data_IF_245000344739
#
_entry.id   IF_245000344739
#
_cell.length_a   1.000
_cell.length_b   1.000
_cell.length_c   1.000
_cell.angle_alpha   90.00
_cell.angle_beta   90.00
_cell.angle_gamma   90.00
#
_symmetry.space_group_name_H-M   'P 1'
#
loop_
_entity.id
_entity.type
_entity.pdbx_description
1 polymer ?
#
# COMPACT_ATOMS: atom_id res chain seq x y z
N UNK A 1 -10.98 -18.68 20.09
CA UNK A 1 -9.83 -19.36 19.16
C UNK A 1 -8.64 -19.40 19.89
N UNK A 2 -8.26 -20.38 20.27
CA UNK A 2 -6.71 -20.63 21.06
C UNK A 2 -5.85 -19.99 19.64
N UNK A 3 -4.97 -19.32 20.61
CA UNK A 3 -3.68 -18.90 20.04
C UNK A 3 -2.52 -20.18 19.24
N UNK A 4 -2.70 -21.16 19.51
CA UNK A 4 -2.01 -22.36 18.65
C UNK A 4 -3.15 -23.08 17.63
N UNK A 5 -4.26 -22.76 17.54
CA UNK A 5 -4.98 -22.54 16.30
C UNK A 5 -4.59 -21.48 14.98
N UNK A 6 -4.39 -20.11 15.77
CA UNK A 6 -4.13 -18.93 14.74
C UNK A 6 -2.84 -19.71 14.06
N UNK A 7 -1.52 -20.09 15.15
CA UNK A 7 -0.25 -20.19 14.38
C UNK A 7 -0.15 -21.25 13.41
N UNK A 8 -1.46 -22.67 13.68
CA UNK A 8 -1.27 -23.77 12.62
C UNK A 8 -1.72 -23.48 11.61
N UNK A 9 -2.86 -22.64 11.12
CA UNK A 9 -3.50 -21.49 9.82
C UNK A 9 -2.21 -20.92 9.32
N UNK A 10 -1.63 -20.39 9.83
CA UNK A 10 -0.73 -19.71 9.49
C UNK A 10 0.99 -19.89 9.20
N UNK A 11 0.78 -21.40 9.56
CA UNK A 11 2.40 -21.94 9.30
C UNK A 11 1.91 -23.76 9.50
N UNK A 12 1.92 -23.84 8.26
CA UNK A 12 1.42 -25.31 7.83
C UNK A 12 2.78 -26.09 8.00
N UNK A 13 3.82 -25.74 7.81
CA UNK A 13 5.17 -26.50 7.70
C UNK A 13 5.58 -25.91 9.02
N UNK A 14 6.66 -27.36 9.22
CA UNK A 14 7.94 -27.20 10.52
C UNK A 14 9.24 -27.52 9.48
N UNK A 15 10.30 -26.86 10.43
CA UNK A 15 11.37 -26.45 9.03
C UNK A 15 12.80 -27.03 10.49
N UNK A 16 13.51 -27.59 10.20
CA UNK A 16 14.70 -27.88 11.61
C UNK A 16 15.74 -26.77 11.27
N UNK A 17 15.59 -26.18 12.31
CA UNK A 17 16.73 -24.54 12.36
C UNK A 17 18.05 -24.67 12.12
N UNK A 18 18.49 -25.54 12.28
CA UNK A 18 20.39 -25.98 11.84
C UNK A 18 20.05 -25.71 9.94
N UNK A 19 18.94 -26.45 9.75
CA UNK A 19 18.62 -26.71 8.28
C UNK A 19 18.53 -25.29 7.70
N UNK A 20 17.25 -24.51 8.19
CA UNK A 20 16.98 -22.81 7.75
C UNK A 20 18.30 -22.16 7.70
N UNK A 21 19.64 -22.48 8.93
CA UNK A 21 20.45 -21.47 9.03
C UNK A 21 21.39 -21.53 8.06
N UNK A 22 21.76 -22.95 8.04
CA UNK A 22 22.54 -23.62 6.61
C UNK A 22 22.38 -22.63 5.38
N UNK A 23 20.68 -22.76 4.91
CA UNK A 23 19.99 -22.03 3.88
C UNK A 23 20.34 -20.91 3.90
N UNK A 24 19.94 -20.12 4.98
CA UNK A 24 19.88 -18.32 5.26
C UNK A 24 21.62 -18.35 4.79
N UNK A 25 22.62 -19.05 5.53
CA UNK A 25 23.99 -18.53 5.10
C UNK A 25 24.13 -18.68 4.06
N UNK A 26 23.97 -19.52 3.01
CA UNK A 26 23.79 -19.52 1.17
C UNK A 26 23.45 -18.52 0.74
N UNK A 27 22.21 -18.13 1.64
CA UNK A 27 20.62 -17.18 0.65
C UNK A 27 22.10 -15.91 0.68
N UNK A 28 22.33 -15.59 2.30
CA UNK A 28 23.25 -14.10 2.43
C UNK A 28 24.48 -14.27 1.48
N UNK A 29 25.24 -15.15 0.78
CA UNK A 29 25.93 -15.25 0.09
C UNK A 29 25.87 -14.60 -1.69
N UNK A 30 24.36 -15.25 -2.11
CA UNK A 30 23.58 -15.13 -3.04
C UNK A 30 23.25 -13.67 -3.30
N UNK A 31 22.75 -13.18 -1.84
CA UNK A 31 22.12 -11.69 -1.87
C UNK A 31 23.46 -10.82 -2.25
N UNK A 32 24.62 -10.87 -1.80
CA UNK A 32 25.44 -10.70 -1.92
C UNK A 32 26.43 -10.28 -3.07
N UNK A 33 26.11 -11.59 -3.80
CA UNK A 33 26.70 -11.62 -4.81
C UNK A 33 26.09 -10.79 -6.21
N UNK A 34 24.31 -11.02 -5.97
CA UNK A 34 23.60 -10.19 -6.69
C UNK A 34 22.90 -8.95 -6.21
N UNK A 35 23.41 -8.26 -5.31
CA UNK A 35 23.92 -6.82 -4.92
C UNK A 35 22.11 -6.63 -3.98
N UNK A 36 21.81 -7.64 -3.67
CA UNK A 36 20.29 -7.49 -2.77
C UNK A 36 20.69 -6.99 -1.28
N UNK A 37 20.14 -5.87 -0.98
CA UNK A 37 20.07 -5.65 0.54
C UNK A 37 19.65 -7.11 1.29
N UNK A 38 20.76 -7.64 2.09
CA UNK A 38 20.65 -8.12 3.36
C UNK A 38 19.28 -8.04 4.34
N UNK A 39 19.11 -7.06 4.34
CA UNK A 39 17.58 -7.02 5.46
C UNK A 39 16.42 -7.16 4.64
N UNK A 40 16.36 -7.40 3.43
CA UNK A 40 15.22 -7.98 2.36
C UNK A 40 15.62 -9.60 2.67
N UNK A 41 16.00 -10.44 3.04
CA UNK A 41 16.63 -11.81 3.28
C UNK A 41 15.99 -12.10 4.44
N UNK A 42 16.52 -10.95 5.52
CA UNK A 42 16.17 -11.11 6.72
C UNK A 42 14.29 -10.66 7.28
N UNK A 43 14.46 -9.72 6.32
CA UNK A 43 12.53 -9.84 6.40
C UNK A 43 11.51 -10.94 6.02
N UNK A 44 12.06 -11.11 4.76
CA UNK A 44 11.62 -12.79 4.05
C UNK A 44 11.52 -13.77 5.36
N UNK A 45 12.65 -14.42 5.47
CA UNK A 45 12.41 -15.35 6.99
C UNK A 45 11.86 -14.63 8.20
N UNK A 46 11.93 -13.68 8.45
CA UNK A 46 11.21 -13.25 9.56
C UNK A 46 9.36 -13.55 9.69
N UNK A 47 9.23 -12.45 8.30
CA UNK A 47 7.47 -13.09 7.78
C UNK A 47 7.50 -14.50 7.86
N UNK A 48 8.06 -14.99 7.04
CA UNK A 48 7.91 -16.35 6.54
C UNK A 48 8.18 -18.00 7.80
N UNK A 49 8.33 -17.22 9.01
CA UNK A 49 8.64 -18.45 9.68
C UNK A 49 8.34 -17.78 11.12
N UNK A 50 8.09 -18.65 12.16
CA UNK A 50 7.67 -17.74 13.53
C UNK A 50 9.05 -17.08 14.47
N UNK A 51 10.33 -17.44 13.52
CA UNK A 51 11.26 -16.71 14.51
C UNK A 51 11.54 -15.42 14.42
N UNK A 52 11.95 -14.73 15.77
CA UNK A 52 12.31 -13.51 16.46
C UNK A 52 13.65 -13.23 15.64
N UNK A 53 13.42 -11.57 15.77
CA UNK A 53 14.44 -10.39 15.47
C UNK A 53 15.89 -11.63 16.17
N UNK A 54 15.81 -11.49 17.03
CA UNK A 54 17.28 -11.78 17.98
C UNK A 54 17.15 -13.13 17.91
N UNK A 55 16.62 -14.21 17.70
CA UNK A 55 16.77 -15.44 17.33
C UNK A 55 17.49 -15.77 16.20
N UNK A 56 17.31 -15.11 14.46
CA UNK A 56 17.92 -14.93 13.93
C UNK A 56 19.31 -14.02 13.91
N UNK A 57 19.23 -12.86 14.50
CA UNK A 57 20.64 -12.32 14.56
C UNK A 57 21.40 -13.13 15.34
N UNK A 58 21.19 -14.14 16.65
CA UNK A 58 22.20 -14.63 16.99
C UNK A 58 22.64 -16.29 17.01
N UNK A 59 21.77 -16.57 15.87
CA UNK A 59 21.69 -18.01 15.34
C UNK A 59 21.40 -18.89 16.20
N UNK A 60 19.86 -18.35 16.72
CA UNK A 60 20.19 -19.09 17.77
C UNK A 60 19.39 -20.94 17.57
N UNK A 61 19.82 -21.67 18.26
CA UNK A 61 19.43 -23.05 17.57
C UNK A 61 18.60 -23.51 18.89
N UNK A 62 18.37 -22.74 19.68
CA UNK A 62 17.48 -22.81 21.23
C UNK A 62 16.11 -23.42 20.78
N UNK A 63 15.88 -24.65 20.54
CA UNK A 63 15.02 -25.46 19.63
C UNK A 63 15.00 -26.05 18.48
N UNK A 64 14.80 -27.66 18.40
CA UNK A 64 15.35 -28.41 17.18
C UNK A 64 14.48 -27.84 15.92
N UNK A 65 13.39 -27.08 16.05
CA UNK A 65 12.49 -27.04 14.75
C UNK A 65 11.47 -25.47 14.78
N UNK A 66 10.91 -25.29 14.19
CA UNK A 66 10.57 -23.84 13.61
C UNK A 66 9.63 -23.80 12.55
N UNK A 67 8.07 -23.01 13.04
CA UNK A 67 7.27 -23.34 12.28
C UNK A 67 7.35 -22.13 11.26
N UNK A 68 6.92 -22.46 10.10
CA UNK A 68 6.85 -21.94 8.45
C UNK A 68 5.70 -21.92 8.05
N UNK A 69 5.60 -20.65 6.70
CA UNK A 69 4.50 -20.94 6.12
C UNK A 69 4.61 -21.14 5.06
N UNK A 70 5.37 -21.70 4.68
CA UNK A 70 6.19 -22.81 3.17
C UNK A 70 7.31 -23.58 3.86
N UNK A 71 7.26 -24.79 3.26
CA UNK A 71 8.47 -25.52 3.33
C UNK A 71 10.02 -25.00 2.66
N UNK A 72 10.95 -25.50 3.59
CA UNK A 72 12.30 -24.96 3.20
C UNK A 72 12.33 -24.61 1.93
N UNK A 73 12.44 -25.96 1.15
CA UNK A 73 12.45 -26.30 -0.71
C UNK A 73 11.57 -24.65 -1.19
N UNK A 74 10.78 -24.53 -1.45
CA UNK A 74 10.41 -23.22 -1.37
C UNK A 74 10.83 -21.51 -1.04
N UNK A 75 11.62 -21.72 0.06
CA UNK A 75 12.71 -20.89 0.90
C UNK A 75 13.94 -20.58 -0.60
N UNK A 76 13.92 -21.80 -1.01
CA UNK A 76 15.42 -21.56 -1.74
C UNK A 76 14.78 -21.13 -3.56
N UNK A 77 13.73 -21.45 -3.87
CA UNK A 77 12.90 -21.34 -4.99
C UNK A 77 12.55 -20.07 -5.40
N UNK A 78 12.03 -19.41 -4.19
CA UNK A 78 11.96 -17.83 -4.48
C UNK A 78 12.62 -16.82 -4.29
N UNK A 79 13.81 -17.34 -3.30
CA UNK A 79 14.90 -16.87 -2.71
C UNK A 79 15.79 -16.24 -4.14
N UNK A 80 15.67 -17.41 -4.91
CA UNK A 80 16.45 -17.82 -6.45
C UNK A 80 15.70 -16.36 -7.48
N UNK A 81 14.30 -16.14 -7.17
CA UNK A 81 13.52 -15.35 -7.76
C UNK A 81 14.12 -13.48 -7.20
N UNK A 82 14.16 -13.53 -6.05
CA UNK A 82 14.92 -12.12 -5.90
C UNK A 82 16.13 -11.94 -6.62
N UNK A 83 17.22 -12.69 -6.17
CA UNK A 83 18.60 -13.09 -6.59
C UNK A 83 18.81 -12.59 -8.47
N UNK A 84 17.68 -13.82 -9.07
CA UNK A 84 18.08 -13.51 -10.74
C UNK A 84 17.28 -12.63 -11.49
N UNK A 85 16.10 -12.46 -10.79
CA UNK A 85 14.71 -12.04 -11.59
C UNK A 85 14.41 -10.68 -11.26
N UNK A 86 14.77 -10.24 -10.07
CA UNK A 86 14.81 -8.81 -8.93
C UNK A 86 13.48 -9.17 -8.81
N UNK A 87 12.80 -10.05 -8.19
CA UNK A 87 11.05 -10.50 -8.15
C UNK A 87 10.91 -10.06 -6.66
N UNK A 88 10.71 -8.45 -6.09
CA UNK A 88 10.32 -8.22 -4.77
C UNK A 88 9.90 -8.86 -3.83
N UNK A 89 10.78 -8.80 -2.73
CA UNK A 89 10.46 -9.62 -1.52
C UNK A 89 9.33 -9.94 -1.23
N UNK A 90 8.24 -8.98 -1.24
CA UNK A 90 7.22 -8.85 -0.94
C UNK A 90 5.75 -10.22 -1.81
N UNK A 91 6.22 -9.88 -2.76
CA UNK A 91 5.79 -10.99 -3.86
C UNK A 91 6.03 -11.84 -3.51
N UNK A 92 7.19 -12.29 -3.40
CA UNK A 92 8.23 -13.95 -2.70
C UNK A 92 6.97 -14.09 -1.85
N UNK A 93 6.58 -13.38 -0.54
CA UNK A 93 6.42 -13.87 0.51
C UNK A 93 4.74 -13.85 0.77
N UNK A 94 4.49 -13.53 -0.69
CA UNK A 94 2.68 -12.68 -0.95
C UNK A 94 2.05 -12.27 -0.28
N UNK A 95 2.83 -11.04 0.80
CA UNK A 95 2.38 -10.48 1.06
C UNK A 95 3.53 -8.97 1.95
N UNK A 96 2.62 -7.99 2.37
CA UNK A 96 3.28 -6.87 3.24
C UNK A 96 2.64 -6.54 4.43
N UNK A 97 3.51 -5.99 5.10
CA UNK A 97 3.39 -5.04 6.47
C UNK A 97 2.89 -3.65 5.59
N UNK A 98 1.64 -2.97 6.43
CA UNK A 98 1.66 -1.69 5.99
C UNK A 98 0.50 -0.89 7.10
N UNK A 99 0.95 0.15 7.96
CA UNK A 99 0.66 0.28 9.30
C UNK A 99 0.82 -1.31 10.55
N UNK A 100 -0.60 -1.56 10.84
CA UNK A 100 -1.11 -2.11 11.51
C UNK A 100 -1.65 -3.43 10.86
N UNK A 101 -1.62 -3.33 9.29
CA UNK A 101 -2.30 -4.31 8.34
C UNK A 101 -1.52 -5.12 7.74
N UNK A 102 -1.62 -6.72 7.77
CA UNK A 102 -1.02 -7.09 7.19
C UNK A 102 -1.90 -7.50 5.74
N UNK A 103 -1.31 -7.04 4.30
CA UNK A 103 -2.22 -7.17 2.85
C UNK A 103 -1.30 -7.72 1.95
N UNK A 104 -1.89 -8.66 1.83
CA UNK A 104 -1.88 -9.88 0.45
C UNK A 104 -1.26 -8.90 -0.81
N UNK A 105 -0.48 -8.83 -1.55
CA UNK A 105 0.38 -8.29 -2.64
C UNK A 105 0.55 -9.51 -3.62
N UNK A 106 -0.07 -8.73 -4.77
CA UNK A 106 0.62 -9.93 -6.11
C UNK A 106 0.78 -8.58 -7.25
N UNK A 107 1.93 -9.53 -8.28
CA UNK A 107 2.18 -8.22 -9.39
C UNK A 107 1.32 -7.29 -10.11
N UNK A 108 -0.26 -7.79 -9.76
CA UNK A 108 -1.51 -6.73 -10.42
C UNK A 108 -1.83 -5.60 -9.34
N UNK A 109 -1.10 -5.58 -8.20
CA UNK A 109 -0.84 -4.16 -7.31
C UNK A 109 0.63 -3.35 -7.07
N UNK A 110 0.30 -2.47 -6.98
CA UNK A 110 1.52 -1.81 -6.43
C UNK A 110 1.68 -2.17 -4.87
N UNK A 111 3.11 -2.52 -4.57
CA UNK A 111 3.14 -2.43 -3.30
C UNK A 111 3.16 -1.63 -2.45
N UNK A 112 2.80 -1.57 -1.17
CA UNK A 112 1.87 -0.54 -0.19
C UNK A 112 3.66 0.33 0.37
N UNK A 113 3.60 1.49 -0.19
CA UNK A 113 4.81 2.15 0.35
C UNK A 113 4.74 2.50 2.23
N UNK A 114 5.62 2.72 2.93
CA UNK A 114 5.65 3.19 4.46
C UNK A 114 5.57 4.59 4.29
N UNK A 115 5.85 5.34 3.27
CA UNK A 115 5.65 6.72 2.98
C UNK A 115 4.21 7.33 3.05
N UNK A 116 3.29 6.33 2.39
CA UNK A 116 1.79 6.45 2.48
C UNK A 116 1.30 6.18 3.67
N UNK A 117 1.78 5.94 4.42
CA UNK A 117 0.94 5.33 5.80
C UNK A 117 0.69 6.73 6.58
N UNK A 118 1.26 7.88 6.15
CA UNK A 118 1.07 9.45 6.75
C UNK A 118 -0.49 9.69 6.32
N UNK A 119 -0.86 9.14 5.16
CA UNK A 119 -2.25 9.79 4.33
C UNK A 119 -3.39 9.59 5.47
N UNK A 120 -3.54 8.78 5.94
CA UNK A 120 -4.24 8.31 7.02
C UNK A 120 -4.44 9.04 8.29
N UNK A 121 -3.44 9.51 8.81
CA UNK A 121 -3.48 10.19 9.77
C UNK A 121 -3.90 11.65 9.47
N UNK A 122 -3.08 12.18 8.26
CA UNK A 122 -3.45 13.62 7.64
C UNK A 122 -4.69 13.74 7.14
N UNK A 123 -5.38 12.75 7.12
CA UNK A 123 -7.15 12.82 6.42
C UNK A 123 -7.98 12.71 7.52
N UNK A 124 -7.33 11.74 8.84
CA UNK A 124 -8.55 12.26 10.10
C UNK A 124 -8.39 13.64 10.89
N UNK A 125 -6.96 13.73 10.63
CA UNK A 125 -6.56 15.58 11.53
C UNK A 125 -7.40 16.57 10.72
N UNK A 126 -7.26 16.55 9.11
CA UNK A 126 -8.12 17.52 8.51
C UNK A 126 -9.39 17.07 8.88
N UNK A 127 -10.36 16.19 8.87
CA UNK A 127 -12.09 16.72 8.55
C UNK A 127 -11.90 16.30 10.55
N UNK A 128 -11.24 16.46 11.56
CA UNK A 128 -11.22 16.61 12.81
C UNK A 128 -12.74 15.98 13.77
N UNK A 129 -13.50 16.64 13.66
CA UNK A 129 -15.20 16.08 14.66
C UNK A 129 -15.82 15.05 13.47
N UNK A 130 -15.63 15.99 12.16
CA UNK A 130 -16.95 15.46 11.21
C UNK A 130 -16.23 14.51 10.31
N UNK A 131 -16.57 12.85 11.25
CA UNK A 131 -16.08 11.73 10.68
C UNK A 131 -16.93 10.88 9.91
N UNK A 132 -18.53 10.96 10.17
CA UNK A 132 -19.60 10.85 9.16
C UNK A 132 -19.67 11.06 8.24
N UNK A 133 -20.40 10.71 7.51
CA UNK A 133 -20.38 10.46 5.87
C UNK A 133 -19.68 9.41 4.85
N UNK A 134 -19.58 9.86 3.88
CA UNK A 134 -19.09 8.92 2.38
C UNK A 134 -17.52 9.24 2.32
N UNK A 135 -16.56 8.68 2.60
CA UNK A 135 -15.11 8.72 1.79
C UNK A 135 -14.70 8.01 0.62
N UNK A 136 -13.62 8.41 -0.22
CA UNK A 136 -13.72 7.72 -1.53
C UNK A 136 -12.15 7.67 -0.98
N UNK A 137 -11.16 6.64 -2.03
CA UNK A 137 -10.09 5.87 -2.00
C UNK A 137 -9.92 5.89 -3.68
N UNK A 138 -9.28 6.24 -4.30
CA UNK A 138 -9.20 6.29 -6.22
C UNK A 138 -7.93 6.16 -6.37
N UNK A 139 -8.13 4.60 -7.43
CA UNK A 139 -6.44 3.76 -7.43
C UNK A 139 -6.48 2.98 -6.36
N UNK A 140 -7.42 2.40 -5.90
CA UNK A 140 -7.32 1.75 -4.41
C UNK A 140 -6.27 0.57 -4.15
N UNK A 141 -5.64 0.06 -5.38
CA UNK A 141 -4.75 -1.54 -5.43
C UNK A 141 -4.48 -1.69 -4.92
N UNK A 142 -3.83 -2.73 -3.64
CA UNK A 142 -4.07 -3.61 -2.78
C UNK A 142 -4.90 -2.90 -1.52
N UNK A 143 -5.65 -1.87 -1.75
CA UNK A 143 -6.85 -1.57 -0.83
C UNK A 143 -6.37 -0.89 0.73
N UNK A 144 -5.37 -0.81 0.61
CA UNK A 144 -4.10 -0.23 1.76
C UNK A 144 -4.41 1.04 2.26
N UNK A 145 -5.18 1.67 1.65
CA UNK A 145 -5.85 3.06 1.84
C UNK A 145 -6.86 3.17 2.19
N UNK A 146 -8.13 2.79 1.26
CA UNK A 146 -9.18 2.44 2.00
C UNK A 146 -9.57 1.36 3.20
N UNK A 147 -8.73 0.60 3.75
CA UNK A 147 -8.82 -0.63 5.09
C UNK A 147 -8.31 0.12 5.69
N UNK A 148 -7.13 0.85 5.54
CA UNK A 148 -6.84 1.25 6.70
C UNK A 148 -7.28 2.97 7.43
N UNK A 149 -7.94 3.61 6.20
CA UNK A 149 -8.93 4.73 6.75
C UNK A 149 -10.33 4.22 7.20
N UNK A 150 -10.56 2.86 6.78
CA UNK A 150 -12.18 1.95 7.08
C UNK A 150 -11.97 1.79 8.91
N UNK A 151 -10.72 1.42 8.96
CA UNK A 151 -10.63 0.57 10.34
C UNK A 151 -10.14 1.89 11.18
N UNK A 152 -9.48 3.05 11.08
CA UNK A 152 -9.66 3.91 12.32
C UNK A 152 -10.95 4.53 12.32
N UNK A 153 -11.88 5.62 10.73
CA UNK A 153 -13.16 5.76 11.52
C UNK A 153 -13.68 4.34 12.11
N UNK A 154 -13.83 3.27 11.97
CA UNK A 154 -14.68 2.72 12.73
C UNK A 154 -13.79 2.25 14.18
N UNK A 155 -12.69 2.50 14.27
CA UNK A 155 -12.58 2.57 15.73
C UNK A 155 -12.79 3.55 16.89
N UNK A 156 -13.11 4.34 15.98
CA UNK A 156 -13.72 5.93 15.96
C UNK A 156 -15.22 6.03 16.51
N UNK A 157 -15.58 5.25 16.25
CA UNK A 157 -16.83 4.35 16.45
C UNK A 157 -17.94 5.50 15.35
N UNK A 158 -16.96 6.15 14.25
CA UNK A 158 -17.60 7.24 13.16
C UNK A 158 -19.34 6.32 11.97
N UNK A 159 -19.73 6.87 12.14
CA UNK A 159 -20.92 6.41 11.01
C UNK A 159 -20.42 7.01 9.80
N UNK A 160 -19.54 5.99 9.03
CA UNK A 160 -18.88 6.28 7.70
C UNK A 160 -18.79 4.96 7.24
N UNK A 161 -19.06 5.19 5.38
CA UNK A 161 -18.69 4.44 4.27
C UNK A 161 -17.62 4.61 3.55
N UNK A 162 -16.36 3.78 3.92
CA UNK A 162 -15.46 4.09 2.68
C UNK A 162 -15.53 3.32 1.45
N UNK A 163 -15.39 4.31 0.06
CA UNK A 163 -15.57 3.70 -1.44
C UNK A 163 -14.77 3.81 -1.67
N UNK A 164 -14.02 2.51 -2.71
CA UNK A 164 -12.71 2.13 -3.22
C UNK A 164 -12.37 2.03 -4.44
N UNK A 165 -12.22 2.63 -5.43
CA UNK A 165 -12.14 2.47 -6.64
C UNK A 165 -10.89 2.22 -7.31
N UNK A 166 -10.98 1.31 -8.55
CA UNK A 166 -9.86 0.80 -9.33
C UNK A 166 -9.95 0.61 -10.73
N UNK A 167 -9.15 1.13 -11.88
CA UNK A 167 -9.32 0.49 -12.93
C UNK A 167 -9.12 -0.96 -13.06
N UNK A 168 -8.35 -1.82 -12.21
CA UNK A 168 -7.75 -3.18 -12.18
C UNK A 168 -8.57 -3.79 -11.60
N UNK A 169 -9.63 -4.77 -12.19
CA UNK A 169 -10.65 -5.87 -11.93
C UNK A 169 -9.74 -6.89 -11.09
N UNK A 170 -8.24 -7.38 -11.28
CA UNK A 170 -8.07 -7.41 -10.41
C UNK A 170 -6.80 -7.15 -8.80
N UNK A 171 -6.60 -5.94 -9.02
CA UNK A 171 -6.41 -5.26 -8.27
C UNK A 171 -7.60 -4.82 -7.41
N UNK A 172 -8.85 -4.80 -7.65
CA UNK A 172 -9.98 -4.67 -6.97
C UNK A 172 -10.45 -6.31 -6.17
N UNK A 173 -9.63 -7.25 -6.93
CA UNK A 173 -9.96 -8.49 -6.11
C UNK A 173 -9.21 -8.59 -4.95
N UNK A 174 -7.63 -8.15 -4.97
CA UNK A 174 -7.07 -8.66 -3.74
C UNK A 174 -7.46 -7.38 -2.84
N UNK A 175 -7.95 -5.74 -3.02
CA UNK A 175 -8.43 -5.25 -1.94
C UNK A 175 -9.58 -6.01 -1.48
N UNK A 176 -10.46 -6.47 -1.91
CA UNK A 176 -11.85 -6.94 -1.50
C UNK A 176 -11.44 -8.27 -0.69
N UNK A 177 -10.15 -8.98 -0.94
CA UNK A 177 -9.93 -9.95 -0.28
C UNK A 177 -8.89 -9.90 1.12
N UNK A 178 -8.32 -8.33 1.20
CA UNK A 178 -7.51 -7.97 2.07
C UNK A 178 -8.48 -7.32 3.21
N UNK A 179 -9.63 -6.86 2.65
CA UNK A 179 -10.59 -6.17 3.25
C UNK A 179 -11.45 -7.02 4.30
N UNK A 180 -11.91 -8.72 3.68
CA UNK A 180 -11.95 -9.96 4.44
C UNK A 180 -10.93 -10.17 5.27
N UNK A 181 -9.60 -10.40 4.92
CA UNK A 181 -8.87 -11.10 6.24
C UNK A 181 -8.86 -9.74 6.90
N UNK A 182 -9.19 -9.03 6.71
CA UNK A 182 -8.75 -7.26 8.13
C UNK A 182 -10.34 -7.18 8.55
N UNK A 183 -11.51 -8.09 8.40
CA UNK A 183 -12.38 -8.02 9.23
C UNK A 183 -13.30 -6.93 8.80
N UNK A 184 -13.13 -5.57 8.00
CA UNK A 184 -13.20 -4.46 7.44
C UNK A 184 -14.47 -4.50 6.73
N UNK A 185 -14.32 -5.63 5.89
CA UNK A 185 -15.55 -5.48 4.37
C UNK A 185 -16.63 -4.83 4.94
N UNK A 186 -17.27 -4.72 5.88
CA UNK A 186 -18.39 -4.20 6.19
C UNK A 186 -18.92 -2.87 6.66
N UNK A 187 -17.48 -2.32 6.23
CA UNK A 187 -17.07 -0.88 5.82
C UNK A 187 -17.30 -0.31 4.63
N UNK A 188 -16.66 -0.75 3.46
CA UNK A 188 -16.33 -0.90 2.54
C UNK A 188 -17.07 -1.22 1.38
N UNK A 189 -16.90 -0.62 0.27
CA UNK A 189 -17.81 -0.88 -1.47
C UNK A 189 -16.81 -0.51 -2.46
N UNK A 190 -16.40 -1.47 -2.79
CA UNK A 190 -15.45 -1.48 -3.83
C UNK A 190 -16.45 -1.61 -5.06
N UNK A 191 -15.86 -0.17 -6.49
CA UNK A 191 -16.08 -0.06 -7.24
C UNK A 191 -15.46 -0.15 -8.63
N UNK A 192 -15.48 -1.02 -9.94
CA UNK A 192 -14.83 -0.84 -11.09
C UNK A 192 -14.96 0.03 -11.71
N UNK A 193 -14.04 0.65 -12.18
CA UNK A 193 -13.59 2.18 -13.12
C UNK A 193 -12.78 3.40 -12.91
N UNK A 194 -12.94 3.85 -13.87
CA UNK A 194 -11.73 5.16 -13.69
C UNK A 194 -12.12 6.06 -12.72
N UNK A 195 -11.70 6.91 -11.74
CA UNK A 195 -11.91 7.91 -11.30
C UNK A 195 -13.10 7.85 -10.64
N UNK A 196 -13.48 8.51 -11.07
CA UNK A 196 -15.09 9.19 -10.84
C UNK A 196 -16.18 8.50 -11.32
N UNK A 197 -15.99 7.80 -12.54
CA UNK A 197 -16.60 7.55 -13.56
C UNK A 197 -18.33 6.33 -12.55
N UNK A 198 -17.66 5.19 -12.19
CA UNK A 198 -18.35 4.36 -11.43
C UNK A 198 -19.42 5.24 -10.23
N UNK A 199 -19.33 6.51 -10.38
CA UNK A 199 -20.18 7.10 -9.09
C UNK A 199 -21.37 8.28 -9.91
N UNK A 200 -21.00 8.27 -11.17
CA UNK A 200 -22.24 8.98 -11.99
C UNK A 200 -23.66 9.05 -11.93
N UNK A 201 -24.18 7.55 -11.53
CA UNK A 201 -25.34 7.61 -11.55
C UNK A 201 -25.72 7.41 -10.20
N UNK A 202 -25.20 8.35 -9.40
CA UNK A 202 -25.18 8.24 -7.68
C UNK A 202 -25.38 10.00 -7.03
N UNK A 203 -26.07 9.75 -6.22
CA UNK A 203 -26.42 10.97 -5.04
C UNK A 203 -24.87 11.60 -4.19
N UNK A 204 -24.56 10.16 -4.33
CA UNK A 204 -23.30 10.42 -3.02
C UNK A 204 -22.38 11.82 -3.36
N UNK A 205 -22.28 12.17 -2.23
CA UNK A 205 -21.19 13.23 -1.62
C UNK A 205 -20.16 13.00 -0.66
N UNK A 206 -18.70 12.85 -1.31
CA UNK A 206 -17.85 12.64 -0.42
C UNK A 206 -16.96 13.90 0.77
N UNK A 207 -16.93 13.01 2.16
CA UNK A 207 -16.61 14.23 3.13
C UNK A 207 -15.04 14.28 2.87
N UNK A 208 -14.49 12.96 2.07
CA UNK A 208 -12.96 13.29 1.70
C UNK A 208 -13.07 12.43 0.64
N UNK A 209 -12.17 13.05 -0.59
CA UNK A 209 -11.03 12.05 -1.38
C UNK A 209 -9.69 12.19 -1.27
N UNK A 210 -9.53 10.43 -1.26
CA UNK A 210 -8.02 10.26 -0.98
C UNK A 210 -7.17 9.55 -2.38
N UNK A 211 -6.00 9.39 -2.61
CA UNK A 211 -5.75 8.57 -3.64
C UNK A 211 -3.83 8.73 -3.44
N UNK A 212 -3.25 7.46 -4.14
CA UNK A 212 -2.30 7.35 -4.11
C UNK A 212 -1.91 7.67 -5.87
N UNK A 213 -2.25 8.62 -6.62
CA UNK A 213 -2.89 7.96 -8.20
C UNK A 213 -1.10 8.08 -8.60
N UNK A 214 -1.21 7.52 -9.56
CA UNK A 214 0.19 7.73 -10.66
C UNK A 214 1.02 8.75 -10.92
N UNK A 215 2.19 9.12 -10.36
CA UNK A 215 2.33 10.56 -10.43
C UNK A 215 4.04 10.66 -11.57
N UNK A 216 4.61 9.44 -11.61
CA UNK A 216 5.32 8.84 -11.78
C UNK A 216 5.44 9.70 -13.38
N UNK A 217 6.53 10.52 -14.22
CA UNK A 217 7.14 11.08 -15.57
C UNK A 217 7.21 9.55 -16.22
N UNK A 218 6.55 8.85 -17.42
CA UNK A 218 6.76 7.86 -18.08
C UNK A 218 7.94 7.39 -18.54
N UNK A 219 8.52 8.53 -18.77
CA UNK A 219 10.17 8.71 -19.02
C UNK A 219 11.24 8.35 -17.91
N UNK A 220 10.66 8.37 -16.94
CA UNK A 220 11.32 8.01 -15.57
C UNK A 220 10.96 7.03 -15.26
N UNK A 221 9.38 6.61 -15.41
CA UNK A 221 9.34 5.21 -15.08
C UNK A 221 10.41 4.24 -15.91
N UNK A 222 10.60 4.17 -16.75
CA UNK A 222 11.93 3.52 -17.65
C UNK A 222 13.26 3.06 -16.65
N UNK A 223 13.37 4.35 -15.58
CA UNK A 223 14.81 4.56 -15.53
C UNK A 223 14.55 3.70 -13.60
N UNK A 224 13.34 3.73 -13.66
CA UNK A 224 13.56 2.97 -12.18
C UNK A 224 14.15 1.66 -11.73
N UNK A 225 14.16 1.00 -10.76
CA UNK A 225 15.12 0.24 -10.43
C UNK A 225 14.24 -1.03 -11.23
N UNK A 226 14.90 -2.30 -11.51
CA UNK A 226 14.60 -3.32 -12.49
C UNK A 226 12.87 -3.81 -11.29
N UNK A 227 13.27 -4.10 -9.97
CA UNK A 227 12.54 -4.58 -8.94
C UNK A 227 11.43 -3.61 -9.35
N UNK A 228 11.09 -2.83 -9.52
CA UNK A 228 10.10 -1.77 -9.76
C UNK A 228 9.02 -1.84 -11.23
N UNK A 229 10.54 -1.39 -12.44
CA UNK A 229 9.92 -1.26 -13.17
C UNK A 229 9.11 -2.49 -13.93
N UNK A 230 9.86 -3.63 -13.69
CA UNK A 230 9.56 -4.91 -14.62
C UNK A 230 8.61 -5.38 -13.73
N UNK A 231 8.15 -5.44 -12.47
CA UNK A 231 7.62 -6.37 -11.70
C UNK A 231 5.68 -5.65 -11.27
N UNK A 232 6.16 -4.19 -10.91
CA UNK A 232 5.11 -3.54 -10.61
C UNK A 232 4.26 -3.29 -11.48
N UNK A 233 2.98 -3.06 -11.47
CA UNK A 233 2.02 -2.85 -12.75
C UNK A 233 2.60 -1.18 -13.01
N UNK A 234 2.52 -1.09 -14.23
CA UNK A 234 3.20 0.28 -14.65
C UNK A 234 1.88 1.02 -14.67
N UNK A 235 0.65 0.56 -14.66
CA UNK A 235 -0.85 1.33 -14.92
C UNK A 235 -0.71 2.08 -13.13
N UNK A 236 -0.05 1.49 -12.62
CA UNK A 236 0.27 2.40 -10.95
C UNK A 236 1.01 3.12 -10.80
N UNK A 237 2.33 3.35 -11.78
CA UNK A 237 3.47 3.79 -11.54
C UNK A 237 3.35 5.40 -12.49
N UNK A 238 3.02 4.98 -13.99
CA UNK A 238 2.54 5.93 -14.80
C UNK A 238 1.49 7.27 -14.55
N UNK A 239 2.31 7.75 -14.55
CA UNK A 239 1.85 9.52 -14.61
C UNK A 239 1.55 10.07 -15.45
N UNK A 240 1.51 9.86 -16.82
CA UNK A 240 1.90 9.69 -18.20
C UNK A 240 2.96 11.48 -18.49
N UNK A 241 3.00 12.01 -19.71
CA UNK A 241 4.26 12.62 -19.95
C UNK A 241 4.93 13.32 -19.22
N UNK A 242 4.33 14.30 -17.97
CA UNK A 242 4.75 14.72 -17.02
C UNK A 242 4.66 14.57 -15.48
N UNK A 243 3.82 13.11 -15.55
CA UNK A 243 3.16 12.55 -14.35
C UNK A 243 1.80 13.21 -13.50
N UNK A 244 1.30 14.58 -14.43
CA UNK A 244 0.27 14.63 -14.18
C UNK A 244 -1.20 14.46 -14.56
N UNK A 245 -0.90 13.77 -15.59
CA UNK A 245 -2.64 13.51 -15.99
C UNK A 245 -3.50 12.91 -15.02
N UNK A 246 -3.09 12.03 -14.15
CA UNK A 246 -4.27 11.85 -13.36
C UNK A 246 -4.54 12.92 -11.77
N UNK A 247 -3.06 13.32 -11.66
CA UNK A 247 -3.47 14.62 -10.81
C UNK A 247 -4.55 15.53 -11.72
N UNK A 248 -4.26 16.33 -12.85
CA UNK A 248 -5.12 17.02 -13.46
C UNK A 248 -6.89 16.32 -13.58
N UNK A 249 -6.85 15.32 -13.46
CA UNK A 249 -8.28 14.27 -13.30
C UNK A 249 -8.83 14.65 -12.03
N UNK A 250 -7.98 14.79 -10.98
CA UNK A 250 -8.32 14.64 -9.53
C UNK A 250 -8.67 15.94 -9.03
N UNK A 251 -7.93 16.86 -9.66
CA UNK A 251 -7.59 18.42 -9.27
C UNK A 251 -9.48 18.99 -10.17
N UNK A 252 -9.75 18.80 -11.37
CA UNK A 252 -10.70 19.21 -12.04
C UNK A 252 -11.86 18.42 -11.82
N UNK A 253 -12.46 17.19 -11.04
CA UNK A 253 -13.38 16.22 -11.14
C UNK A 253 -13.64 16.51 -9.94
N UNK A 254 -13.09 16.47 -8.46
CA UNK A 254 -13.24 16.28 -7.64
C UNK A 254 -14.33 17.15 -6.78
N UNK A 255 -14.44 18.53 -7.26
CA UNK A 255 -15.24 19.77 -6.27
C UNK A 255 -16.96 19.02 -6.88
N UNK A 256 -16.93 18.04 -7.92
CA UNK A 256 -18.47 17.80 -8.08
C UNK A 256 -18.63 16.54 -7.51
N UNK A 257 -17.65 16.00 -6.59
CA UNK A 257 -18.13 14.88 -5.69
C UNK A 257 -18.02 15.08 -4.18
N UNK A 258 -17.09 16.40 -4.18
CA UNK A 258 -17.07 16.31 -2.35
C UNK A 258 -18.57 17.23 -1.56
N UNK A 259 -17.94 17.16 -0.52
CA UNK A 259 -19.51 17.77 0.73
C UNK A 259 -18.77 19.50 0.27
N UNK A 260 -19.64 20.38 0.49
CA UNK A 260 -19.07 21.45 1.31
C UNK A 260 -18.03 21.70 2.19
N UNK A 261 -17.37 22.04 2.13
CA UNK A 261 -16.01 21.82 2.79
C UNK A 261 -15.38 20.42 2.77
N UNK A 262 -15.40 19.67 1.92
CA UNK A 262 -14.87 18.68 1.95
C UNK A 262 -13.36 18.39 1.66
N UNK A 263 -12.78 17.24 2.05
CA UNK A 263 -11.12 17.35 1.89
C UNK A 263 -11.02 16.47 0.70
N UNK A 264 -9.99 17.24 0.22
CA UNK A 264 -9.02 16.39 -1.25
C UNK A 264 -7.90 16.38 -0.42
N UNK A 265 -7.27 15.37 -0.27
CA UNK A 265 -5.83 15.12 -0.53
C UNK A 265 -5.07 13.66 -1.33
N UNK A 266 -3.90 14.17 -1.91
CA UNK A 266 -3.53 13.14 -2.49
C UNK A 266 -1.74 12.68 -2.41
N UNK A 267 -1.22 11.19 -2.57
CA UNK A 267 0.37 11.67 -2.95
C UNK A 267 0.51 12.21 -4.23
N UNK A 268 1.86 12.76 -3.88
CA UNK A 268 2.13 12.86 -5.34
C UNK A 268 4.04 13.14 -4.76
N UNK A 269 4.52 13.42 -6.28
CA UNK A 269 6.51 13.22 -6.35
C UNK A 269 6.95 14.75 -5.49
N UNK A 270 7.60 14.60 -5.16
CA UNK A 270 8.70 15.73 -4.63
C UNK A 270 8.65 17.09 -5.12
N UNK A 271 8.83 16.71 -6.28
CA UNK A 271 9.19 18.28 -7.70
C UNK A 271 8.09 18.90 -8.27
N UNK A 272 6.75 18.01 -7.85
CA UNK A 272 5.46 18.46 -8.08
C UNK A 272 4.71 18.84 -7.61
N UNK A 273 5.00 19.15 -5.88
CA UNK A 273 4.32 20.03 -4.99
C UNK A 273 3.78 21.88 -5.12
N UNK A 274 5.18 22.61 -5.79
CA UNK A 274 4.72 23.81 -6.08
C UNK A 274 3.58 23.95 -6.95
N UNK A 275 3.68 23.40 -8.17
CA UNK A 275 2.72 23.23 -9.20
C UNK A 275 1.52 22.62 -8.79
N UNK A 276 1.38 21.58 -7.89
CA UNK A 276 0.16 20.95 -7.99
C UNK A 276 -0.75 22.36 -6.68
N UNK A 277 -0.01 22.73 -5.78
CA UNK A 277 -0.75 24.17 -4.81
C UNK A 277 -1.42 25.04 -6.37
N UNK A 278 -0.60 24.96 -7.15
CA UNK A 278 -0.99 26.27 -7.66
C UNK A 278 -2.01 26.21 -8.81
N UNK A 279 -1.97 25.23 -8.98
CA UNK A 279 -3.13 24.50 -10.18
C UNK A 279 -4.58 24.11 -8.98
N UNK A 280 -4.25 24.05 -7.91
CA UNK A 280 -5.48 23.62 -6.56
C UNK A 280 -6.11 25.27 -6.08
N UNK A 281 -5.35 26.04 -6.35
CA UNK A 281 -5.38 27.42 -6.04
C UNK A 281 -6.10 27.94 -7.43
N UNK A 282 -5.87 27.65 -8.13
CA UNK A 282 -6.50 28.22 -9.85
C UNK A 282 -7.80 27.49 -9.65
N UNK A 283 -7.93 26.75 -9.73
CA UNK A 283 -9.04 25.42 -9.60
C UNK A 283 -10.15 26.33 -8.34
N UNK A 284 -9.61 27.11 -7.27
CA UNK A 284 -10.48 26.91 -6.25
C UNK A 284 -10.73 26.70 -4.89
N UNK A 285 -9.77 25.73 -4.77
CA UNK A 285 -9.55 25.04 -3.73
C UNK A 285 -9.02 26.12 -2.50
N UNK A 286 -9.26 25.62 -1.08
CA UNK A 286 -8.93 26.77 -0.30
C UNK A 286 -7.80 25.66 1.18
N UNK A 287 -7.63 26.61 1.63
CA UNK A 287 -6.55 25.98 2.25
C UNK A 287 -5.62 25.33 1.80
N UNK A 288 -5.50 25.40 0.86
CA UNK A 288 -4.35 24.81 0.21
C UNK A 288 -2.83 24.45 0.43
N UNK A 289 -2.69 23.10 1.10
CA UNK A 289 -0.87 23.11 1.72
C UNK A 289 -0.17 21.67 1.31
N UNK A 290 1.12 21.99 1.14
CA UNK A 290 2.01 20.56 0.93
C UNK A 290 2.57 20.05 2.27
N UNK A 291 2.66 19.06 2.50
CA UNK A 291 3.12 18.16 3.68
C UNK A 291 4.37 16.81 3.39
N UNK A 292 5.21 17.09 4.29
CA UNK A 292 6.18 16.67 4.51
C UNK A 292 6.02 15.21 4.81
N UNK A 293 6.77 13.79 4.22
CA UNK A 293 7.23 12.69 4.69
C UNK A 293 8.26 12.79 6.07
N UNK A 294 8.43 11.92 6.35
CA UNK A 294 9.42 11.80 7.48
C UNK A 294 10.85 12.22 7.01
N UNK A 295 11.32 11.88 5.45
CA UNK A 295 12.70 12.23 4.82
C UNK A 295 12.29 13.67 4.43
N UNK A 296 11.24 14.24 4.71
CA UNK A 296 11.39 15.98 4.74
C UNK A 296 11.28 15.70 3.44
N UNK A 297 10.55 15.19 2.38
CA UNK A 297 10.57 15.22 0.99
C UNK A 297 8.90 15.84 1.05
N UNK A 298 8.42 16.97 0.26
CA UNK A 298 6.79 17.28 -0.04
C UNK A 298 6.58 15.82 -0.73
N UNK A 299 5.36 15.66 0.09
CA UNK A 299 4.58 14.38 -0.74
C UNK A 299 3.23 14.31 -0.50
N UNK A 300 2.47 15.05 -0.07
CA UNK A 300 0.99 14.90 0.16
C UNK A 300 0.36 16.51 -0.24
N UNK A 301 -0.63 16.50 -1.04
CA UNK A 301 -1.26 17.64 -1.05
C UNK A 301 -2.43 17.53 -0.58
N UNK A 302 -2.61 18.78 0.19
CA UNK A 302 -4.06 18.78 1.35
C UNK A 302 -4.83 20.05 0.79
N UNK A 303 -5.79 19.91 0.56
CA UNK A 303 -6.78 20.91 0.61
C UNK A 303 -8.38 20.95 0.38
N UNK A 304 -9.03 21.87 0.80
CA UNK A 304 -10.38 22.12 1.12
C UNK A 304 -11.81 22.60 -0.42
N UNK A 305 -12.58 21.78 -0.84
CA UNK A 305 -13.35 21.60 -1.73
C UNK A 305 -13.80 23.24 -2.24
N UNK A 306 -14.11 23.68 -3.35
CA UNK A 306 -14.75 25.10 -3.23
C UNK A 306 -15.79 25.03 -2.53
N UNK A 307 -16.04 26.59 -2.52
CA UNK A 307 -17.35 26.69 -1.91
C UNK A 307 -18.36 26.66 -3.08
#
# INVERSE_FOLDING_TARGET
MHRDDFDRCRYPATIELALLFDWYDLARQQAIAADVPLLELDWLVLQLTSLDRLALRLRSTQGSMISACIPLSEFEQRWQQRCCDRVPVQYLAGFTTWRSLELRVTPDVLIPRPETEAIIDLVIEAAGDQLDGHWVDLGTGSGAIAIGLAGELKARQAIATVHASDTSVAALAIARQNAADCGICDRLHFHHGSWFEPFHDSDIRFRALISNPPYIPAATVDQLAPEVRDREPRLALDGGETGFDCLSILIDQAPNWLEHDGIWIVEHEASQGRELRDRLCQRGYREVRTVRDLAGLDRFAIARSPL
#
